data_IF_588343048533
#
_entry.id   IF_588343048533
#
_cell.length_a   1.000
_cell.length_b   1.000
_cell.length_c   1.000
_cell.angle_alpha   90.00
_cell.angle_beta   90.00
_cell.angle_gamma   90.00
#
_symmetry.space_group_name_H-M   'P 1'
#
loop_
_entity.id
_entity.type
_entity.pdbx_description
1 polymer ?
#
# COMPACT_ATOMS: atom_id res chain seq x y z
N UNK A 1 -67.20 -50.40 -27.58
CA UNK A 1 -66.02 -49.52 -27.44
C UNK A 1 -65.49 -49.06 -26.12
N UNK A 2 -64.47 -49.27 -25.28
CA UNK A 2 -62.79 -49.17 -26.85
C UNK A 2 -62.00 -50.05 -25.86
N UNK A 3 -61.04 -49.84 -26.99
CA UNK A 3 -59.81 -50.97 -27.03
C UNK A 3 -58.42 -50.19 -26.66
N UNK A 4 -56.84 -51.06 -26.49
CA UNK A 4 -56.49 -52.08 -25.97
C UNK A 4 -54.92 -51.40 -25.98
N UNK A 5 -54.14 -52.11 -25.08
CA UNK A 5 -53.40 -53.48 -24.57
C UNK A 5 -53.14 -53.15 -23.33
N UNK A 6 -51.74 -54.05 -22.20
CA UNK A 6 -51.63 -55.80 -22.33
C UNK A 6 -50.19 -55.70 -23.03
N UNK A 7 -49.05 -56.15 -21.67
CA UNK A 7 -48.41 -57.49 -21.95
C UNK A 7 -47.17 -56.87 -22.36
N UNK A 8 -45.33 -57.24 -22.13
CA UNK A 8 -45.21 -57.88 -20.71
C UNK A 8 -44.37 -59.20 -20.89
N UNK A 9 -43.55 -59.57 -20.18
CA UNK A 9 -42.41 -60.88 -19.07
C UNK A 9 -41.48 -61.01 -20.17
N UNK A 10 -40.35 -61.89 -19.35
CA UNK A 10 -38.87 -62.13 -19.81
C UNK A 10 -39.19 -63.53 -20.16
N UNK A 11 -38.11 -64.61 -20.51
CA UNK A 11 -36.65 -65.28 -19.98
C UNK A 11 -36.03 -66.25 -21.14
N UNK A 12 -34.57 -66.66 -20.61
CA UNK A 12 -33.74 -67.48 -20.98
C UNK A 12 -33.46 -67.70 -22.98
N UNK A 13 -32.31 -67.52 -22.89
CA UNK A 13 -31.12 -68.09 -23.09
C UNK A 13 -31.14 -69.52 -23.73
N UNK A 14 -29.65 -69.77 -24.29
CA UNK A 14 -29.11 -71.09 -24.99
C UNK A 14 -27.47 -70.18 -25.65
N UNK A 15 -26.92 -71.08 -26.17
CA UNK A 15 -25.60 -71.27 -26.15
C UNK A 15 -24.66 -70.92 -27.46
N UNK A 16 -23.40 -70.22 -27.52
CA UNK A 16 -21.89 -70.45 -27.72
C UNK A 16 -22.00 -71.34 -29.31
N UNK A 17 -21.31 -70.34 -30.47
CA UNK A 17 -20.11 -71.06 -30.59
C UNK A 17 -18.93 -70.39 -30.83
N UNK A 18 -18.06 -70.27 -31.06
CA UNK A 18 -16.72 -69.25 -31.42
C UNK A 18 -15.85 -69.78 -32.52
N UNK A 19 -15.50 -68.48 -33.48
CA UNK A 19 -14.14 -68.27 -34.38
C UNK A 19 -13.35 -67.72 -33.50
N UNK A 20 -12.06 -68.11 -33.64
CA UNK A 20 -11.09 -67.51 -33.27
C UNK A 20 -10.05 -67.36 -34.33
N UNK A 21 -10.03 -66.12 -34.56
CA UNK A 21 -9.24 -65.45 -35.87
C UNK A 21 -7.58 -65.15 -35.36
N UNK A 22 -6.29 -65.47 -35.35
CA UNK A 22 -5.36 -65.23 -34.73
C UNK A 22 -4.79 -63.96 -35.42
N UNK A 23 -4.73 -62.65 -34.74
CA UNK A 23 -4.64 -61.77 -34.77
C UNK A 23 -3.18 -61.12 -35.03
N UNK A 24 -2.62 -61.49 -36.01
CA UNK A 24 -0.92 -61.07 -36.15
C UNK A 24 -0.93 -59.78 -34.95
N UNK A 25 -0.14 -59.59 -34.31
CA UNK A 25 0.02 -58.44 -33.48
C UNK A 25 1.55 -57.82 -34.15
N UNK A 26 1.24 -57.08 -34.75
CA UNK A 26 2.31 -55.81 -36.18
C UNK A 26 2.69 -55.08 -34.75
N UNK A 27 3.60 -55.04 -33.95
CA UNK A 27 4.08 -54.25 -33.10
C UNK A 27 4.72 -52.63 -33.65
N UNK A 28 3.79 -52.05 -33.74
CA UNK A 28 4.16 -50.74 -34.44
C UNK A 28 5.43 -50.24 -33.43
N UNK A 29 6.42 -49.85 -33.62
CA UNK A 29 7.30 -48.88 -33.15
C UNK A 29 7.23 -47.99 -33.25
N UNK A 30 6.61 -47.62 -32.47
CA UNK A 30 6.38 -45.72 -31.93
C UNK A 30 7.81 -45.13 -31.79
N UNK A 31 8.03 -44.83 -33.00
CA UNK A 31 9.52 -43.42 -33.15
C UNK A 31 8.88 -42.44 -32.32
N UNK A 32 9.75 -42.22 -30.84
CA UNK A 32 9.61 -41.29 -29.98
C UNK A 32 9.78 -39.98 -30.50
N UNK A 33 8.86 -38.97 -31.17
CA UNK A 33 9.16 -37.87 -31.88
C UNK A 33 9.72 -37.37 -30.58
N UNK A 34 10.98 -36.68 -31.44
CA UNK A 34 12.15 -35.87 -30.82
C UNK A 34 11.52 -34.33 -29.73
N UNK A 35 11.72 -34.65 -28.56
CA UNK A 35 10.62 -33.43 -27.99
C UNK A 35 11.39 -32.21 -28.04
N UNK A 36 10.54 -30.71 -29.29
CA UNK A 36 10.95 -29.82 -29.77
C UNK A 36 11.07 -28.98 -28.31
N UNK A 37 12.76 -28.76 -28.57
CA UNK A 37 13.29 -28.03 -27.24
C UNK A 37 12.46 -26.61 -27.43
N UNK A 38 12.15 -26.12 -26.98
CA UNK A 38 11.72 -24.74 -26.39
C UNK A 38 11.76 -24.19 -25.26
N UNK A 39 12.30 -22.83 -25.40
CA UNK A 39 12.49 -22.06 -24.40
C UNK A 39 10.92 -21.25 -23.34
N UNK A 40 10.98 -21.40 -22.31
CA UNK A 40 10.20 -21.38 -21.09
C UNK A 40 9.28 -19.67 -20.95
N UNK A 41 9.94 -19.20 -21.68
CA UNK A 41 10.02 -17.51 -21.77
C UNK A 41 10.53 -17.10 -22.61
N UNK A 42 9.72 -16.56 -24.03
CA UNK A 42 10.51 -15.39 -24.81
C UNK A 42 10.22 -14.05 -24.67
N UNK A 43 9.90 -13.16 -24.20
CA UNK A 43 9.72 -11.80 -23.54
C UNK A 43 9.84 -11.96 -22.37
N UNK A 44 9.75 -11.20 -21.28
CA UNK A 44 9.69 -11.04 -19.53
C UNK A 44 10.10 -8.96 -19.51
N UNK A 45 9.03 -8.98 -18.92
CA UNK A 45 9.19 -7.38 -18.35
C UNK A 45 9.31 -7.68 -16.48
N UNK A 46 10.72 -7.09 -16.14
CA UNK A 46 10.65 -7.52 -14.35
C UNK A 46 11.53 -6.02 -13.60
N UNK A 47 11.28 -5.62 -12.24
CA UNK A 47 11.72 -4.71 -11.71
C UNK A 47 13.10 -4.81 -11.70
N UNK A 48 13.60 -3.52 -11.48
CA UNK A 48 15.59 -3.72 -10.58
C UNK A 48 15.24 -4.70 -9.24
N UNK A 49 16.01 -5.39 -9.44
CA UNK A 49 16.43 -6.42 -7.96
C UNK A 49 15.25 -7.53 -8.57
N UNK A 50 14.15 -7.94 -9.32
CA UNK A 50 13.33 -9.15 -9.36
C UNK A 50 14.56 -10.26 -10.18
N UNK A 51 14.11 -11.06 -9.64
CA UNK A 51 14.44 -12.31 -10.38
C UNK A 51 13.30 -13.46 -11.13
N UNK A 52 13.74 -13.79 -12.14
CA UNK A 52 13.10 -15.32 -12.98
C UNK A 52 13.56 -16.47 -13.23
N UNK A 53 13.19 -17.79 -13.09
CA UNK A 53 13.45 -18.99 -13.70
C UNK A 53 13.98 -19.35 -15.70
N UNK A 54 14.60 -18.65 -15.93
CA UNK A 54 14.42 -19.67 -17.35
C UNK A 54 14.86 -20.68 -17.89
N UNK A 55 14.69 -21.37 -18.55
CA UNK A 55 14.72 -22.50 -18.62
C UNK A 55 14.59 -23.13 -20.29
N UNK A 56 15.17 -24.20 -20.83
CA UNK A 56 14.33 -24.91 -22.21
C UNK A 56 14.12 -26.23 -21.75
N UNK A 57 12.61 -25.81 -22.20
CA UNK A 57 11.94 -27.54 -21.91
C UNK A 57 12.14 -28.92 -22.47
N UNK A 58 12.38 -29.97 -21.25
CA UNK A 58 12.96 -30.91 -21.70
C UNK A 58 14.67 -31.40 -21.90
N UNK A 59 15.62 -29.51 -21.10
CA UNK A 59 16.71 -29.84 -21.32
C UNK A 59 17.27 -29.06 -20.26
N UNK A 60 17.75 -30.42 -19.40
CA UNK A 60 18.60 -29.41 -17.80
C UNK A 60 19.75 -28.68 -17.97
N UNK A 61 19.47 -27.74 -17.54
CA UNK A 61 20.04 -26.46 -17.38
C UNK A 61 21.57 -26.25 -17.50
N UNK A 62 22.38 -27.87 -17.07
CA UNK A 62 23.68 -27.47 -17.28
C UNK A 62 24.33 -28.06 -18.17
N UNK A 63 22.92 -28.12 -19.44
CA UNK A 63 23.56 -29.03 -20.84
C UNK A 63 23.44 -27.48 -21.66
N UNK A 64 23.35 -26.52 -21.10
CA UNK A 64 22.78 -24.94 -21.78
C UNK A 64 23.86 -23.97 -21.43
N UNK A 65 24.26 -23.38 -22.27
CA UNK A 65 25.73 -21.62 -22.01
C UNK A 65 24.76 -20.67 -22.12
N UNK A 66 24.49 -19.76 -21.00
CA UNK A 66 24.10 -18.84 -20.92
C UNK A 66 24.47 -17.43 -21.27
N UNK A 67 23.84 -16.86 -21.48
CA UNK A 67 24.53 -15.03 -21.55
C UNK A 67 23.52 -13.96 -21.57
N UNK A 68 23.94 -13.11 -21.35
CA UNK A 68 23.28 -11.97 -21.57
C UNK A 68 23.89 -10.88 -22.85
N UNK A 69 22.96 -10.11 -23.62
CA UNK A 69 23.71 -8.77 -24.30
C UNK A 69 24.01 -7.83 -23.40
N UNK A 70 23.52 -7.63 -22.36
CA UNK A 70 24.06 -6.60 -21.46
C UNK A 70 23.67 -6.99 -20.25
N UNK A 71 25.29 -7.20 -19.62
CA UNK A 71 25.23 -7.52 -17.78
C UNK A 71 24.98 -6.34 -16.93
N UNK A 72 24.68 -5.16 -17.18
CA UNK A 72 24.98 -4.11 -16.49
C UNK A 72 23.07 -3.68 -15.88
N UNK A 73 21.95 -4.23 -17.51
CA UNK A 73 20.71 -4.04 -17.37
C UNK A 73 20.33 -5.61 -16.61
N UNK A 74 20.71 -6.49 -17.40
CA UNK A 74 20.08 -7.88 -16.72
C UNK A 74 21.26 -9.28 -16.63
N UNK A 75 21.69 -9.86 -15.38
CA UNK A 75 21.84 -10.84 -15.49
C UNK A 75 21.37 -12.09 -15.50
N UNK A 76 21.91 -13.61 -15.96
CA UNK A 76 21.95 -14.80 -16.09
C UNK A 76 23.43 -15.45 -15.12
N UNK A 77 22.33 -16.73 -14.50
CA UNK A 77 22.91 -17.54 -14.13
C UNK A 77 23.49 -18.75 -14.50
N UNK A 78 24.61 -19.61 -14.16
CA UNK A 78 24.61 -21.06 -14.75
C UNK A 78 23.58 -21.73 -14.78
N UNK A 79 22.75 -21.38 -13.78
CA UNK A 79 21.26 -22.30 -13.83
C UNK A 79 20.11 -21.66 -14.59
N UNK A 80 20.13 -20.63 -15.44
CA UNK A 80 19.18 -19.58 -15.92
C UNK A 80 18.44 -18.47 -15.35
N UNK A 81 18.75 -18.59 -14.17
CA UNK A 81 18.44 -17.27 -13.11
C UNK A 81 18.29 -16.08 -13.32
N UNK A 82 18.08 -15.42 -14.06
CA UNK A 82 17.95 -14.04 -14.69
C UNK A 82 17.41 -13.36 -13.30
N UNK A 83 18.49 -12.23 -13.17
CA UNK A 83 18.32 -10.50 -12.48
C UNK A 83 18.04 -9.43 -13.17
N UNK A 84 17.37 -8.90 -12.85
CA UNK A 84 17.40 -7.62 -13.37
C UNK A 84 18.26 -6.67 -12.36
N UNK A 85 19.23 -5.58 -12.74
CA UNK A 85 19.76 -4.92 -12.32
C UNK A 85 19.82 -3.33 -12.56
N UNK A 86 19.68 -2.83 -13.65
CA UNK A 86 19.46 -1.26 -14.53
C UNK A 86 18.56 -1.23 -14.90
N UNK A 87 17.53 -0.51 -15.30
CA UNK A 87 16.53 0.23 -15.77
C UNK A 87 17.32 -0.21 -17.53
N UNK A 88 16.55 -0.68 -18.65
CA UNK A 88 16.97 -0.97 -20.18
C UNK A 88 16.33 -2.17 -20.64
N UNK A 89 16.82 -2.76 -21.77
CA UNK A 89 16.41 -3.40 -22.72
C UNK A 89 17.80 -4.48 -23.13
N UNK A 90 17.58 -6.14 -22.59
CA UNK A 90 18.43 -6.72 -22.93
C UNK A 90 18.16 -7.84 -23.54
N UNK A 91 18.74 -9.24 -24.16
CA UNK A 91 18.41 -10.55 -24.52
C UNK A 91 19.09 -11.45 -23.92
N UNK A 92 18.89 -12.36 -23.18
CA UNK A 92 19.16 -13.70 -22.64
C UNK A 92 18.93 -14.60 -23.30
N UNK A 93 20.28 -15.06 -23.66
CA UNK A 93 20.55 -16.02 -25.18
C UNK A 93 20.94 -17.48 -24.03
N UNK A 94 19.96 -18.64 -24.54
CA UNK A 94 20.30 -20.17 -23.80
C UNK A 94 21.03 -20.52 -25.19
N UNK A 95 22.00 -21.10 -24.95
CA UNK A 95 22.88 -21.69 -26.30
C UNK A 95 22.80 -23.17 -25.84
N UNK A 96 22.04 -24.02 -26.62
CA UNK A 96 22.41 -25.35 -26.66
C UNK A 96 22.31 -26.40 -28.10
N UNK A 97 23.32 -27.55 -28.15
CA UNK A 97 23.58 -27.94 -29.48
C UNK A 97 24.43 -26.86 -30.40
N UNK A 98 23.69 -26.78 -31.93
CA UNK A 98 23.62 -25.90 -32.62
C UNK A 98 23.11 -24.56 -32.66
N UNK A 99 22.10 -24.03 -31.50
CA UNK A 99 21.02 -23.26 -31.60
C UNK A 99 21.22 -22.43 -30.61
N UNK A 100 20.59 -21.36 -31.01
CA UNK A 100 20.29 -20.17 -29.82
C UNK A 100 18.73 -19.64 -29.53
N UNK A 101 18.61 -19.79 -28.59
CA UNK A 101 16.94 -19.82 -28.12
C UNK A 101 17.35 -18.06 -27.18
N UNK A 102 16.33 -17.01 -27.77
CA UNK A 102 16.53 -15.35 -27.34
C UNK A 102 15.19 -15.32 -26.15
N UNK A 103 15.31 -14.70 -25.06
CA UNK A 103 14.61 -13.92 -24.05
C UNK A 103 14.49 -12.48 -24.28
N UNK A 104 13.91 -11.65 -24.74
CA UNK A 104 13.81 -10.37 -24.53
C UNK A 104 13.37 -10.27 -23.24
N UNK A 105 14.64 -9.47 -22.15
CA UNK A 105 14.42 -8.84 -20.90
C UNK A 105 13.97 -7.25 -21.03
N UNK A 106 12.80 -6.40 -20.91
CA UNK A 106 13.01 -5.41 -20.22
C UNK A 106 13.08 -5.34 -18.78
N UNK A 107 13.73 -4.78 -18.35
CA UNK A 107 14.26 -4.00 -16.58
C UNK A 107 13.44 -2.53 -16.62
N UNK A 108 12.55 -2.50 -15.60
CA UNK A 108 12.29 -0.90 -15.28
C UNK A 108 12.64 -0.70 -13.97
N UNK A 109 12.34 0.74 -13.67
CA UNK A 109 12.68 1.02 -12.25
C UNK A 109 10.92 0.89 -11.75
N UNK A 110 10.69 0.04 -10.74
CA UNK A 110 9.59 0.09 -10.03
C UNK A 110 9.27 1.50 -9.31
N UNK A 111 8.02 2.23 -10.18
CA UNK A 111 7.82 3.36 -9.29
C UNK A 111 7.04 3.19 -8.18
N UNK A 112 6.97 3.77 -7.54
CA UNK A 112 6.67 3.11 -6.23
C UNK A 112 5.31 4.14 -5.77
N UNK A 113 4.47 3.92 -6.57
CA UNK A 113 3.17 5.25 -6.49
C UNK A 113 2.21 4.88 -4.54
N UNK A 114 2.88 4.17 -3.71
CA UNK A 114 2.80 4.44 -2.32
C UNK A 114 2.78 6.18 -2.01
N UNK A 115 1.37 6.54 -1.99
CA UNK A 115 1.45 8.04 -1.73
C UNK A 115 2.00 7.87 -0.09
N UNK A 116 2.78 8.52 0.09
CA UNK A 116 3.37 8.88 1.24
C UNK A 116 2.49 9.78 2.38
N UNK A 117 3.14 10.18 3.70
CA UNK A 117 2.15 10.56 4.28
C UNK A 117 2.84 12.68 3.94
N UNK A 118 4.08 12.47 3.58
CA UNK A 118 4.81 13.47 2.37
C UNK A 118 3.99 14.50 1.96
N UNK A 119 3.31 12.91 1.10
CA UNK A 119 2.82 13.49 -0.18
C UNK A 119 1.37 14.25 0.37
N UNK A 120 0.53 13.77 0.88
CA UNK A 120 -0.82 13.97 1.50
C UNK A 120 -0.52 15.28 1.98
N UNK A 121 0.25 15.47 2.94
CA UNK A 121 0.78 16.76 3.58
C UNK A 121 1.35 17.73 2.48
N UNK A 122 1.71 17.68 1.61
CA UNK A 122 1.87 18.72 0.25
C UNK A 122 1.29 18.61 -0.47
N UNK A 123 -0.31 17.79 -0.42
CA UNK A 123 -1.65 18.28 -1.22
C UNK A 123 -2.57 19.07 -0.30
N UNK A 124 -2.36 18.66 0.95
CA UNK A 124 -3.19 19.14 1.84
C UNK A 124 -2.74 20.75 2.04
N UNK A 125 -1.35 20.89 2.36
CA UNK A 125 -1.05 22.11 2.49
C UNK A 125 -1.49 22.97 0.90
N UNK A 126 -0.99 22.66 -0.49
CA UNK A 126 -1.63 23.27 -1.74
C UNK A 126 -2.97 23.27 -1.33
N UNK A 127 -3.44 22.65 -0.93
CA UNK A 127 -5.14 22.67 -0.54
C UNK A 127 -5.90 23.61 -0.03
N UNK A 128 -5.36 23.90 1.25
CA UNK A 128 -5.67 24.89 2.06
C UNK A 128 -4.90 26.29 1.69
N UNK A 129 -3.97 26.43 0.99
CA UNK A 129 -3.40 27.79 0.46
C UNK A 129 -4.47 28.33 -0.67
N UNK A 130 -4.68 26.97 -1.57
CA UNK A 130 -5.83 27.54 -2.37
C UNK A 130 -7.08 27.81 -1.95
N UNK A 131 -7.58 27.56 -1.39
CA UNK A 131 -9.30 27.44 -1.02
C UNK A 131 -9.08 27.37 0.16
N UNK A 132 -8.39 27.80 1.27
CA UNK A 132 -8.43 28.57 2.99
C UNK A 132 -9.10 29.88 2.66
N UNK A 133 -9.93 30.51 3.92
CA UNK A 133 -10.78 31.69 4.35
C UNK A 133 -8.61 32.35 4.48
N UNK A 134 -8.81 33.94 4.29
CA UNK A 134 -7.34 35.13 4.69
C UNK A 134 -7.78 34.61 6.72
N UNK A 135 -6.66 34.61 7.10
CA UNK A 135 -6.52 34.88 8.44
C UNK A 135 -5.86 36.73 8.37
N UNK A 136 -6.42 37.25 9.61
CA UNK A 136 -5.79 38.42 10.20
C UNK A 136 -4.37 37.89 10.39
N UNK A 137 -3.26 37.42 10.02
CA UNK A 137 -2.06 36.90 10.20
C UNK A 137 -1.43 36.79 9.01
N UNK A 138 -1.98 36.85 7.53
CA UNK A 138 -1.68 36.62 6.28
C UNK A 138 -1.31 34.68 6.31
N UNK A 139 -2.19 34.14 7.10
CA UNK A 139 -2.18 32.23 6.51
C UNK A 139 -3.50 31.96 6.13
N UNK A 140 -3.71 30.69 5.82
CA UNK A 140 -4.88 30.58 5.14
C UNK A 140 -5.63 29.39 6.04
N UNK A 141 -7.02 29.33 5.98
CA UNK A 141 -7.24 28.50 7.07
C UNK A 141 -8.69 27.57 6.47
N UNK A 142 -8.67 26.28 6.63
CA UNK A 142 -10.44 25.17 6.70
C UNK A 142 -10.68 25.95 8.14
N UNK A 143 -11.43 26.19 8.20
CA UNK A 143 -11.84 25.97 9.87
C UNK A 143 -13.56 25.33 9.91
N UNK A 144 -14.28 24.94 11.06
CA UNK A 144 -15.50 24.26 11.37
C UNK A 144 -15.72 24.62 12.65
N UNK A 145 -17.03 25.24 12.69
CA UNK A 145 -17.38 25.65 14.43
C UNK A 145 -18.67 24.63 14.69
N UNK A 146 -18.35 24.30 15.99
CA UNK A 146 -19.15 23.32 16.23
C UNK A 146 -19.97 23.59 17.40
N UNK A 147 -20.01 24.72 18.09
CA UNK A 147 -20.84 25.65 18.85
C UNK A 147 -20.48 27.46 18.77
N UNK A 148 -21.24 27.96 19.14
CA UNK A 148 -20.89 29.40 19.13
C UNK A 148 -19.13 29.83 20.11
N UNK A 149 -19.30 28.59 20.31
CA UNK A 149 -17.46 29.00 21.73
C UNK A 149 -16.88 28.11 21.20
N UNK A 150 -16.81 26.84 20.01
CA UNK A 150 -16.46 25.76 20.08
C UNK A 150 -15.95 25.36 18.82
N UNK A 151 -14.60 24.90 18.39
CA UNK A 151 -14.50 24.89 16.67
C UNK A 151 -13.10 24.36 16.11
N UNK A 152 -12.30 23.97 15.49
CA UNK A 152 -11.37 23.58 14.57
C UNK A 152 -10.93 24.39 13.69
N UNK A 153 -9.71 24.20 13.47
CA UNK A 153 -9.37 24.65 12.25
C UNK A 153 -7.72 23.63 11.65
N UNK A 154 -7.78 23.83 10.07
CA UNK A 154 -6.22 23.41 9.54
C UNK A 154 -5.52 24.61 8.99
N UNK A 155 -4.49 25.39 8.99
CA UNK A 155 -4.21 26.60 9.27
C UNK A 155 -2.57 26.35 8.19
N UNK A 156 -2.62 26.60 7.14
CA UNK A 156 -1.68 26.68 6.17
C UNK A 156 -0.68 28.05 6.38
N UNK A 157 0.29 28.06 7.29
CA UNK A 157 1.60 29.35 7.54
C UNK A 157 1.94 29.33 6.07
N UNK A 158 2.07 30.02 5.06
CA UNK A 158 2.79 30.88 3.96
C UNK A 158 3.97 31.18 4.10
N UNK A 159 4.55 31.57 5.04
CA UNK A 159 5.99 31.88 5.14
C UNK A 159 7.35 30.86 5.55
N UNK A 160 6.53 29.87 6.70
CA UNK A 160 7.64 28.73 7.48
C UNK A 160 7.54 27.34 6.74
N UNK A 161 5.87 27.19 5.76
CA UNK A 161 5.10 26.29 5.03
C UNK A 161 5.04 25.19 6.55
N UNK A 162 4.38 25.34 7.39
CA UNK A 162 4.22 24.16 7.98
C UNK A 162 2.60 24.08 8.38
N UNK A 163 1.87 22.98 8.27
CA UNK A 163 0.09 23.02 8.72
C UNK A 163 0.22 23.40 10.62
N UNK A 164 -0.75 23.89 11.00
CA UNK A 164 -1.39 23.90 12.53
C UNK A 164 -2.43 23.60 12.16
N UNK A 165 -2.73 22.85 13.31
CA UNK A 165 -4.29 22.28 13.45
C UNK A 165 -4.80 22.55 15.08
N UNK A 166 -5.49 23.36 15.52
CA UNK A 166 -6.10 24.28 16.07
C UNK A 166 -7.78 23.20 16.27
N UNK A 167 -7.42 23.20 17.70
CA UNK A 167 -8.91 23.25 18.47
C UNK A 167 -9.04 23.90 19.58
N UNK A 168 -10.38 24.51 19.66
CA UNK A 168 -10.89 25.40 20.55
C UNK A 168 -12.24 24.64 21.43
N UNK A 169 -12.30 24.44 22.51
CA UNK A 169 -13.37 24.62 23.01
C UNK A 169 -13.65 25.12 24.09
N UNK A 170 -14.88 25.60 24.80
CA UNK A 170 -15.67 26.20 25.92
C UNK A 170 -16.27 25.12 26.70
N UNK A 171 -15.88 25.01 28.15
CA UNK A 171 -16.51 23.67 28.87
C UNK A 171 -16.56 24.14 30.32
N UNK A 172 -17.61 24.46 30.87
CA UNK A 172 -18.07 25.10 32.76
C UNK A 172 -17.83 26.34 32.23
N UNK A 173 -17.52 27.33 31.86
CA UNK A 173 -16.64 29.24 31.53
C UNK A 173 -15.58 28.97 31.47
N UNK A 174 -14.47 27.69 30.93
CA UNK A 174 -13.34 27.79 30.67
C UNK A 174 -13.12 27.98 29.05
N UNK A 175 -11.61 28.51 28.55
CA UNK A 175 -11.93 28.69 26.98
C UNK A 175 -10.23 27.80 27.15
N UNK A 176 -10.07 26.08 26.55
CA UNK A 176 -8.92 25.24 26.35
C UNK A 176 -8.79 25.56 24.95
N UNK A 177 -7.59 25.54 24.21
CA UNK A 177 -7.03 25.65 23.51
C UNK A 177 -6.18 24.75 22.94
N UNK A 178 -5.83 23.63 22.20
CA UNK A 178 -4.93 23.09 22.08
C UNK A 178 -4.12 23.45 20.31
N UNK A 179 -3.12 23.34 19.85
CA UNK A 179 -2.17 23.95 18.79
C UNK A 179 -1.24 22.41 18.80
N UNK A 180 -1.37 22.08 17.19
CA UNK A 180 -0.42 21.25 16.70
C UNK A 180 0.24 21.84 15.89
N UNK A 181 1.49 21.89 15.94
CA UNK A 181 2.02 22.49 14.46
C UNK A 181 3.19 21.05 13.95
N UNK A 182 2.58 20.41 12.69
CA UNK A 182 3.05 19.60 12.07
C UNK A 182 3.99 20.14 11.11
N UNK A 183 5.42 19.80 11.10
CA UNK A 183 6.81 20.22 10.27
C UNK A 183 6.49 19.60 8.88
N UNK A 184 6.72 19.45 7.70
CA UNK A 184 6.70 19.22 6.63
C UNK A 184 8.01 17.92 6.71
N UNK A 185 7.40 16.48 6.06
CA UNK A 185 8.40 16.03 5.96
C UNK A 185 8.87 15.29 7.52
N UNK A 186 8.19 15.45 8.74
CA UNK A 186 8.16 15.52 9.99
C UNK A 186 7.66 14.14 10.50
N UNK A 187 7.89 12.93 11.19
CA UNK A 187 7.02 12.20 11.82
C UNK A 187 6.69 12.61 13.10
N UNK A 188 7.16 13.76 13.49
CA UNK A 188 6.34 14.14 15.13
C UNK A 188 5.57 15.53 14.85
N UNK A 189 4.65 15.93 15.52
CA UNK A 189 4.23 16.66 15.79
C UNK A 189 4.41 17.43 17.13
N UNK A 190 4.45 18.95 17.60
CA UNK A 190 4.67 19.24 18.24
C UNK A 190 3.11 20.32 19.24
N UNK A 191 3.24 20.25 19.92
CA UNK A 191 1.67 20.48 20.82
C UNK A 191 1.81 21.49 21.74
N UNK A 192 1.08 22.75 21.92
CA UNK A 192 1.11 24.08 22.56
C UNK A 192 -0.47 23.84 23.01
N UNK A 193 -0.59 23.56 24.56
CA UNK A 193 -1.70 23.46 24.88
C UNK A 193 -2.23 24.43 26.11
N UNK A 194 -2.75 25.50 26.50
CA UNK A 194 -3.55 26.78 26.58
C UNK A 194 -5.00 26.50 27.51
N UNK A 195 -5.01 27.59 28.40
CA UNK A 195 -5.63 27.29 29.60
C UNK A 195 -6.31 29.11 29.68
N UNK A 196 -7.33 29.42 29.09
CA UNK A 196 -7.72 31.03 29.26
C UNK A 196 -6.62 31.71 28.45
N UNK A 197 -6.22 31.46 27.79
CA UNK A 197 -4.85 31.98 26.72
C UNK A 197 -3.58 31.74 27.70
N UNK A 198 -3.88 31.40 28.82
CA UNK A 198 -2.18 31.02 29.34
C UNK A 198 -2.09 29.67 28.84
N UNK A 199 -0.30 29.65 28.64
CA UNK A 199 0.40 28.68 28.45
C UNK A 199 0.08 27.47 29.60
N UNK A 200 0.08 25.78 29.24
CA UNK A 200 0.31 25.59 30.35
C UNK A 200 0.98 24.04 30.20
N UNK A 201 1.33 23.42 28.93
CA UNK A 201 2.17 22.47 28.22
C UNK A 201 2.58 22.82 27.34
N UNK A 202 3.99 22.41 27.01
CA UNK A 202 4.13 22.47 25.64
C UNK A 202 4.56 20.51 25.36
N UNK A 203 4.78 20.01 24.75
CA UNK A 203 5.99 18.82 23.90
C UNK A 203 5.62 18.75 22.35
N UNK A 204 6.39 17.65 22.26
CA UNK A 204 6.64 16.89 21.13
C UNK A 204 5.88 15.27 21.22
N UNK A 205 5.07 14.66 19.74
CA UNK A 205 4.70 13.21 20.05
C UNK A 205 4.96 13.00 18.68
N UNK A 206 5.06 11.67 18.61
CA UNK A 206 5.36 10.72 17.20
C UNK A 206 4.19 10.73 16.75
N UNK A 207 3.72 10.96 15.35
CA UNK A 207 2.29 10.80 15.10
C UNK A 207 2.03 9.53 15.11
N UNK A 208 2.43 7.99 15.01
CA UNK A 208 2.26 6.56 15.04
C UNK A 208 1.69 6.04 16.43
N UNK A 209 1.56 7.07 17.84
CA UNK A 209 1.31 6.91 18.42
C UNK A 209 0.46 7.63 19.23
N UNK A 210 -0.57 8.02 18.54
CA UNK A 210 -1.72 8.96 18.66
C UNK A 210 -2.80 7.35 18.26
N UNK A 211 -3.12 7.44 19.62
CA UNK A 211 -3.38 5.86 19.71
C UNK A 211 -4.98 6.68 20.87
N UNK A 212 -5.63 5.65 21.60
CA UNK A 212 -7.10 5.15 22.37
C UNK A 212 -6.30 6.15 24.15
N UNK A 213 -5.32 5.97 23.91
CA UNK A 213 -4.59 6.07 25.25
C UNK A 213 -3.64 6.75 25.60
N UNK A 214 -3.16 7.27 24.02
CA UNK A 214 -2.06 8.56 24.52
C UNK A 214 -0.85 8.59 25.28
N UNK A 215 -0.82 7.31 26.16
CA UNK A 215 0.34 7.24 27.28
C UNK A 215 2.14 7.93 27.29
N UNK A 216 2.41 8.58 26.02
CA UNK A 216 3.36 8.83 25.86
C UNK A 216 3.38 10.58 25.56
N UNK A 217 2.23 11.49 26.06
CA UNK A 217 2.21 12.27 25.66
C UNK A 217 3.20 13.19 26.82
N UNK A 218 4.35 13.66 26.57
CA UNK A 218 4.96 14.03 27.66
C UNK A 218 4.99 15.82 27.30
N UNK A 219 4.30 16.43 27.70
CA UNK A 219 4.09 17.53 28.11
C UNK A 219 5.20 18.31 29.19
N UNK A 220 5.78 19.26 28.54
CA UNK A 220 6.62 20.21 29.90
C UNK A 220 5.47 21.11 30.18
N UNK A 221 5.46 21.33 31.49
CA UNK A 221 4.57 22.00 32.31
C UNK A 221 5.17 23.41 33.08
N UNK A 222 4.44 24.70 32.84
CA UNK A 222 4.45 25.55 33.62
C UNK A 222 2.82 25.87 34.31
N UNK A 223 3.05 24.69 35.34
CA UNK A 223 1.95 24.49 36.32
C UNK A 223 1.70 26.02 36.90
N UNK A 224 1.22 26.91 36.14
CA UNK A 224 0.26 28.33 37.44
C UNK A 224 -1.07 28.09 37.43
N UNK A 225 -1.10 28.44 38.81
CA UNK A 225 -2.43 28.23 39.29
C UNK A 225 -2.58 26.73 40.31
N UNK A 226 -4.29 25.95 40.01
CA UNK A 226 -4.69 25.14 40.78
C UNK A 226 -4.88 23.57 39.73
N UNK A 227 -4.12 23.58 38.73
CA UNK A 227 -4.34 22.16 38.24
C UNK A 227 -2.84 21.88 38.26
N UNK A 228 -3.03 20.68 38.83
CA UNK A 228 -1.69 19.52 39.16
C UNK A 228 -1.49 18.77 37.13
N UNK A 229 0.23 18.56 36.91
CA UNK A 229 0.66 18.10 35.98
C UNK A 229 -0.31 16.59 35.15
N UNK A 230 -0.52 16.13 36.10
CA UNK A 230 -1.83 14.62 35.58
C UNK A 230 -2.89 15.41 35.11
N UNK A 231 -3.46 16.28 35.86
CA UNK A 231 -4.67 16.76 35.44
C UNK A 231 -4.65 17.58 33.84
N UNK A 232 -3.61 18.18 34.19
CA UNK A 232 -3.68 18.81 32.49
C UNK A 232 -2.85 17.57 31.18
N UNK A 233 -2.36 16.43 31.65
CA UNK A 233 -2.20 15.71 30.84
C UNK A 233 -3.30 14.70 30.28
N UNK A 234 -3.97 14.30 31.05
CA UNK A 234 -5.21 13.84 30.69
C UNK A 234 -5.84 14.53 29.92
N UNK A 235 -6.52 16.05 30.75
CA UNK A 235 -7.03 17.01 29.71
C UNK A 235 -6.63 17.55 28.12
N UNK A 236 -5.16 17.52 28.25
CA UNK A 236 -4.22 17.63 27.01
C UNK A 236 -4.69 16.56 25.99
N UNK A 237 -4.69 15.29 26.52
CA UNK A 237 -4.96 13.84 25.74
C UNK A 237 -6.04 14.47 25.19
N UNK A 238 -7.17 14.37 25.98
CA UNK A 238 -8.76 14.35 25.17
C UNK A 238 -9.07 15.45 24.44
N UNK A 239 -8.16 16.49 24.55
CA UNK A 239 -8.07 17.17 24.13
C UNK A 239 -7.58 17.33 22.17
N UNK A 240 -6.61 16.54 22.55
CA UNK A 240 -6.16 15.84 20.83
C UNK A 240 -6.77 14.77 20.41
N UNK A 241 -7.17 14.07 20.99
CA UNK A 241 -8.31 12.79 20.37
C UNK A 241 -9.53 13.62 20.26
N UNK A 242 -10.10 14.72 20.60
CA UNK A 242 -11.44 15.82 19.59
C UNK A 242 -11.04 16.36 18.89
N UNK A 243 -9.55 16.81 18.90
CA UNK A 243 -8.79 17.39 17.96
C UNK A 243 -8.63 16.52 16.22
N UNK A 244 -8.13 15.45 16.38
CA UNK A 244 -8.09 14.70 15.54
C UNK A 244 -9.60 14.38 15.08
N UNK A 245 -10.49 13.98 15.39
CA UNK A 245 -11.61 13.66 14.97
C UNK A 245 -12.56 15.18 14.06
N UNK A 246 -12.35 16.16 14.73
CA UNK A 246 -12.62 17.31 14.62
C UNK A 246 -11.62 17.73 12.66
N UNK A 247 -10.35 17.11 12.90
CA UNK A 247 -9.82 17.78 11.66
C UNK A 247 -10.03 16.48 10.43
N UNK A 248 -10.38 15.74 10.68
CA UNK A 248 -11.23 14.36 9.80
C UNK A 248 -11.85 14.65 9.36
N UNK A 249 -13.12 15.51 10.52
CA UNK A 249 -14.35 16.44 9.80
C UNK A 249 -13.65 17.22 8.85
N UNK A 250 -13.33 18.44 9.17
CA UNK A 250 -12.56 19.44 8.43
C UNK A 250 -12.10 18.70 7.11
N UNK A 251 -10.98 17.73 7.07
CA UNK A 251 -10.67 17.16 5.40
C UNK A 251 -11.91 16.92 4.56
N UNK A 252 -12.80 15.89 5.45
CA UNK A 252 -14.17 15.37 4.74
C UNK A 252 -15.00 16.44 4.08
N UNK A 253 -15.68 17.42 4.88
CA UNK A 253 -16.14 18.47 4.37
C UNK A 253 -15.97 19.67 3.39
N UNK A 254 -14.07 19.42 3.53
CA UNK A 254 -13.46 20.37 2.15
C UNK A 254 -13.17 19.31 0.82
N UNK A 255 -13.58 17.74 1.04
CA UNK A 255 -12.58 17.08 0.20
C UNK A 255 -12.05 17.08 -0.05
N UNK A 256 -11.11 16.77 0.56
CA UNK A 256 -9.68 17.34 0.75
C UNK A 256 -9.15 15.93 0.08
N UNK A 257 -9.91 14.15 0.13
CA UNK A 257 -9.40 13.20 0.18
C UNK A 257 -8.75 11.98 0.75
N UNK A 258 -8.28 12.47 1.94
CA UNK A 258 -7.25 12.37 3.05
C UNK A 258 -8.04 12.43 4.46
N UNK A 259 -7.24 11.60 5.07
CA UNK A 259 -7.41 12.05 6.85
C UNK A 259 -6.15 12.26 7.83
N UNK A 260 -6.39 12.22 8.78
CA UNK A 260 -5.42 12.62 9.90
C UNK A 260 -4.44 10.92 10.14
N UNK A 261 -5.45 10.22 9.32
CA UNK A 261 -4.18 8.74 9.10
C UNK A 261 -3.46 9.20 7.94
N UNK A 262 -3.90 9.23 6.83
CA UNK A 262 -3.09 9.89 5.74
C UNK A 262 -2.05 11.05 5.85
N UNK A 263 -2.03 11.77 6.81
CA UNK A 263 -1.16 12.32 7.40
C UNK A 263 0.04 11.87 7.95
N UNK A 264 0.24 10.48 8.44
CA UNK A 264 1.01 9.55 9.69
C UNK A 264 0.47 9.30 11.07
N UNK A 265 -0.98 9.79 11.35
CA UNK A 265 -1.20 9.81 12.43
C UNK A 265 -2.27 8.50 12.55
N UNK A 266 -1.69 7.19 12.63
CA UNK A 266 -2.01 5.73 12.56
C UNK A 266 -0.94 4.83 13.58
N UNK A 267 -2.23 4.26 14.49
CA UNK A 267 -1.79 3.25 15.69
C UNK A 267 -1.06 2.53 14.81
N UNK A 268 0.53 2.19 14.90
CA UNK A 268 1.08 1.24 14.68
C UNK A 268 1.51 0.19 15.54
N UNK A 269 0.45 -1.16 15.91
CA UNK A 269 0.51 -2.07 16.27
C UNK A 269 1.06 -3.35 16.05
#
# INVERSE_FOLDING_TARGET
MKNIKKIGFILCLTLMITTIMPSSFVTETVQAATPKVKLSETKKKISIGESFQLSLKSVKSSKVKWSSTDKQVATVSKSGKVKGKQEGNCVIIAKYKKNNYKCFVTVYEKQDNTVTASDNYSMLYNYVVAHGEDTNAGYKSLTNSFTKDTGAGIIANVDNKTLQFNMVQYVSGVYIVLIMELPRNSKTANISFYIMGQAKGTGTILCTDVSDSMSDLSLVYESTGSFDKVDLNNLATLELQTGMVNWDVILMLNSCGITMKDLGFENNK
#
